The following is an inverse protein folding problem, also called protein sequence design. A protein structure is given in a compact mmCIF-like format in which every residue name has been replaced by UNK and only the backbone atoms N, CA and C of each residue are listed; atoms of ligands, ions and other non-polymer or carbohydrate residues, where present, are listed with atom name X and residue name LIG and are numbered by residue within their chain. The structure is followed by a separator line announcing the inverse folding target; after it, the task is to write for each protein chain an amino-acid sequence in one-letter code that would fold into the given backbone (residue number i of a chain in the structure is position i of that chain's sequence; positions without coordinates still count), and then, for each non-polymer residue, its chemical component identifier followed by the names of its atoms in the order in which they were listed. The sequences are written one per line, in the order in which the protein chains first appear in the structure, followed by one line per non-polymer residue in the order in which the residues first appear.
data_IF_746673453738
#
_entry.id   IF_746673453738
#
_cell.length_a   1.000
_cell.length_b   1.000
_cell.length_c   1.000
_cell.angle_alpha   90.00
_cell.angle_beta   90.00
_cell.angle_gamma   90.00
#
_symmetry.space_group_name_H-M   'P 1'
#
loop_
_entity.id
_entity.type
_entity.pdbx_description
1 polymer ?
#
# COMPACT_ATOMS: atom_id res chain seq x y z
N UNK A 1 -19.97 -35.57 4.20
CA UNK A 1 -18.51 -34.61 4.79
C UNK A 1 -17.33 -35.55 4.18
N UNK A 2 -16.29 -35.38 3.44
CA UNK A 2 -15.50 -35.95 3.15
C UNK A 2 -14.37 -36.07 4.70
N UNK A 3 -14.05 -37.08 5.05
CA UNK A 3 -12.75 -37.06 6.22
C UNK A 3 -12.22 -36.64 5.97
N UNK A 4 -11.60 -35.33 6.83
CA UNK A 4 -10.31 -34.31 6.86
C UNK A 4 -9.01 -35.43 6.92
N UNK A 5 -8.14 -35.32 5.96
CA UNK A 5 -7.02 -36.65 5.74
C UNK A 5 -5.95 -35.90 7.20
N UNK A 6 -4.99 -36.84 7.62
CA UNK A 6 -4.15 -36.15 9.04
C UNK A 6 -3.25 -35.17 8.10
N UNK A 7 -2.63 -35.40 6.99
CA UNK A 7 -1.90 -34.63 6.58
C UNK A 7 -2.61 -33.45 5.80
N UNK A 8 -3.90 -33.22 5.72
CA UNK A 8 -4.92 -31.52 5.48
C UNK A 8 -4.78 -31.32 6.75
N UNK A 9 -4.89 -31.61 8.41
CA UNK A 9 -5.13 -31.26 9.28
C UNK A 9 -3.39 -30.52 9.67
N UNK A 10 -2.73 -31.21 9.36
CA UNK A 10 -1.12 -31.09 9.68
C UNK A 10 -1.03 -29.44 8.77
N UNK A 11 -1.60 -29.50 7.41
CA UNK A 11 -0.57 -28.36 6.54
C UNK A 11 -1.97 -27.20 7.23
N UNK A 12 -3.13 -27.71 7.65
CA UNK A 12 -4.32 -26.34 8.72
C UNK A 12 -3.02 -25.96 9.90
N UNK A 13 -2.38 -26.39 10.43
CA UNK A 13 -1.65 -25.78 11.65
C UNK A 13 -0.52 -25.51 11.27
N UNK A 14 0.24 -25.56 10.45
CA UNK A 14 1.62 -25.16 9.67
C UNK A 14 1.05 -24.13 8.93
N UNK A 15 0.13 -23.91 8.27
CA UNK A 15 -0.22 -22.38 7.32
C UNK A 15 -0.52 -21.68 8.36
N UNK A 16 -1.65 -22.34 9.54
CA UNK A 16 -1.58 -20.88 10.78
C UNK A 16 -0.60 -20.11 11.62
N UNK A 17 0.22 -21.48 12.12
CA UNK A 17 1.92 -21.23 12.62
C UNK A 17 2.43 -20.28 11.62
N UNK A 18 2.64 -20.35 10.41
CA UNK A 18 3.27 -19.48 9.51
C UNK A 18 3.03 -18.07 9.39
N UNK A 19 1.33 -18.13 9.31
CA UNK A 19 0.81 -16.50 8.91
C UNK A 19 0.55 -15.79 10.19
N UNK A 20 0.46 -16.54 11.44
CA UNK A 20 0.06 -15.53 12.83
C UNK A 20 1.87 -15.49 13.02
N UNK A 21 2.98 -16.57 12.65
CA UNK A 21 3.92 -16.22 13.12
C UNK A 21 4.96 -15.29 11.72
N UNK A 22 4.43 -14.67 10.71
CA UNK A 22 4.24 -13.71 10.08
C UNK A 22 4.87 -12.41 10.43
N UNK A 23 3.12 -12.07 11.01
CA UNK A 23 2.70 -11.10 11.70
C UNK A 23 3.22 -10.97 12.88
N UNK A 24 3.59 -11.93 14.19
CA UNK A 24 3.99 -11.76 15.28
C UNK A 24 6.18 -11.29 15.42
N UNK A 25 6.70 -12.01 14.45
CA UNK A 25 7.94 -11.77 13.77
C UNK A 25 8.39 -10.94 13.41
N UNK A 26 7.23 -9.91 12.77
CA UNK A 26 6.92 -9.05 11.79
C UNK A 26 7.78 -8.79 10.17
N UNK A 27 7.26 -10.60 9.92
CA UNK A 27 7.91 -10.80 8.69
C UNK A 27 7.11 -10.47 7.75
N UNK A 28 5.72 -9.66 8.21
CA UNK A 28 4.81 -9.67 7.31
C UNK A 28 5.31 -8.92 5.69
N UNK A 29 6.33 -7.89 5.80
CA UNK A 29 6.76 -6.81 4.71
C UNK A 29 7.30 -8.22 4.47
N UNK A 30 8.03 -9.49 4.42
CA UNK A 30 8.90 -10.21 3.62
C UNK A 30 7.83 -11.25 2.54
N UNK A 31 6.86 -11.39 3.54
CA UNK A 31 5.48 -12.44 3.08
C UNK A 31 5.00 -12.04 1.91
N UNK A 32 4.72 -10.33 2.18
CA UNK A 32 3.66 -9.59 1.17
C UNK A 32 5.20 -9.54 -0.48
N UNK A 33 6.24 -8.91 -0.21
CA UNK A 33 7.13 -8.65 -0.89
C UNK A 33 7.50 -9.98 -1.52
N UNK A 34 7.84 -11.10 -0.94
CA UNK A 34 8.02 -12.74 -1.90
C UNK A 34 6.62 -12.58 -2.80
N UNK A 35 5.50 -12.95 -2.08
CA UNK A 35 4.12 -13.21 -2.72
C UNK A 35 4.11 -11.91 -3.73
N UNK A 36 4.45 -11.21 -3.78
CA UNK A 36 4.40 -9.95 -5.20
C UNK A 36 5.27 -10.54 -6.01
N UNK A 37 6.53 -10.27 -5.59
CA UNK A 37 7.58 -11.58 -6.67
C UNK A 37 7.02 -12.35 -7.25
N UNK A 38 6.47 -13.05 -7.09
CA UNK A 38 5.96 -14.49 -7.32
C UNK A 38 4.88 -14.49 -8.11
N UNK A 39 4.24 -13.40 -8.10
CA UNK A 39 2.73 -13.40 -8.19
C UNK A 39 2.97 -12.35 -9.85
N UNK A 40 3.88 -11.67 -9.67
CA UNK A 40 4.46 -10.70 -11.08
C UNK A 40 5.32 -11.52 -12.10
N UNK A 41 6.32 -12.45 -11.66
CA UNK A 41 6.83 -13.24 -12.59
C UNK A 41 5.75 -14.61 -13.29
N UNK A 42 5.06 -14.89 -12.30
CA UNK A 42 3.85 -15.97 -13.18
C UNK A 42 2.98 -15.32 -13.93
N UNK A 43 2.73 -13.88 -13.95
CA UNK A 43 2.09 -13.11 -14.81
C UNK A 43 2.99 -12.60 -15.76
N UNK A 44 4.05 -12.29 -15.75
CA UNK A 44 4.90 -11.64 -16.82
C UNK A 44 5.22 -12.53 -18.11
N UNK A 45 5.66 -13.66 -17.31
CA UNK A 45 6.47 -15.28 -17.86
C UNK A 45 5.57 -15.60 -18.76
N UNK A 46 4.50 -15.71 -19.05
CA UNK A 46 3.28 -15.99 -20.07
C UNK A 46 3.08 -14.99 -21.15
N UNK A 47 3.53 -13.42 -20.93
CA UNK A 47 3.63 -12.63 -21.46
C UNK A 47 5.38 -12.83 -22.49
N UNK A 48 5.93 -13.19 -22.47
CA UNK A 48 7.22 -13.41 -22.44
C UNK A 48 7.56 -14.48 -23.25
N UNK A 49 6.70 -15.74 -22.66
CA UNK A 49 6.27 -16.64 -23.96
C UNK A 49 5.46 -16.11 -25.19
N UNK A 50 4.47 -15.30 -25.15
CA UNK A 50 4.07 -14.61 -26.43
C UNK A 50 5.25 -13.85 -27.06
N UNK A 51 6.11 -13.43 -26.92
CA UNK A 51 6.79 -13.00 -27.43
C UNK A 51 8.02 -13.63 -28.17
N UNK A 52 8.27 -15.22 -27.87
CA UNK A 52 8.78 -16.25 -28.23
C UNK A 52 9.84 -16.13 -27.62
N UNK A 53 9.76 -16.06 -26.50
CA UNK A 53 10.84 -16.39 -25.55
C UNK A 53 10.51 -18.06 -25.26
N UNK A 54 11.91 -18.92 -25.51
CA UNK A 54 11.92 -20.27 -24.98
C UNK A 54 11.32 -20.55 -23.70
N UNK A 55 10.18 -21.50 -23.13
CA UNK A 55 9.33 -22.28 -21.73
C UNK A 55 10.44 -22.34 -21.21
N UNK A 56 11.97 -22.43 -20.99
CA UNK A 56 12.83 -22.81 -20.20
C UNK A 56 13.43 -21.00 -19.26
N UNK A 57 13.39 -20.42 -20.00
CA UNK A 57 13.77 -18.57 -19.67
C UNK A 57 12.86 -17.86 -19.35
N UNK A 58 11.84 -17.89 -19.80
CA UNK A 58 10.29 -16.93 -19.69
C UNK A 58 10.53 -16.55 -17.95
N UNK A 59 10.42 -17.53 -17.00
CA UNK A 59 10.55 -17.45 -15.32
C UNK A 59 11.88 -16.60 -15.38
N UNK A 60 12.85 -16.85 -15.83
CA UNK A 60 13.90 -16.07 -15.41
C UNK A 60 14.08 -14.95 -15.87
N UNK A 61 14.18 -14.70 -17.07
CA UNK A 61 13.74 -13.01 -17.95
C UNK A 61 12.98 -12.03 -16.81
N UNK A 62 11.67 -12.92 -16.77
CA UNK A 62 10.40 -12.14 -15.85
C UNK A 62 11.46 -11.61 -14.62
N UNK A 63 12.03 -12.54 -13.97
CA UNK A 63 12.43 -12.21 -12.95
C UNK A 63 14.01 -11.29 -13.19
N UNK A 64 14.61 -11.54 -13.76
CA UNK A 64 15.25 -10.49 -14.19
C UNK A 64 15.17 -8.91 -14.42
N UNK A 65 14.29 -8.71 -15.18
CA UNK A 65 13.72 -7.78 -15.52
C UNK A 65 12.87 -6.93 -13.91
N UNK A 66 12.17 -7.98 -13.34
CA UNK A 66 11.35 -7.38 -12.29
C UNK A 66 12.69 -6.71 -11.25
N UNK A 67 13.79 -7.58 -10.85
CA UNK A 67 14.94 -6.87 -10.15
C UNK A 67 15.37 -5.76 -10.84
N UNK A 68 15.75 -6.11 -11.93
CA UNK A 68 15.98 -4.31 -12.99
C UNK A 68 14.85 -3.28 -12.34
N UNK A 69 14.04 -3.33 -12.85
CA UNK A 69 13.20 -2.15 -12.34
C UNK A 69 13.55 -1.86 -10.89
N UNK A 70 13.25 -3.36 -10.00
CA UNK A 70 13.20 -2.51 -8.30
C UNK A 70 14.77 -1.90 -8.37
N UNK A 71 15.51 -2.43 -9.02
CA UNK A 71 17.28 -1.58 -8.49
C UNK A 71 17.27 -0.39 -9.27
N UNK A 72 16.32 -0.14 -10.33
CA UNK A 72 16.50 1.22 -11.18
C UNK A 72 15.59 2.37 -10.19
N UNK A 73 14.49 1.62 -9.74
CA UNK A 73 13.27 2.59 -8.66
C UNK A 73 14.04 3.11 -7.41
N UNK A 74 15.27 1.60 -6.72
CA UNK A 74 16.04 2.08 -4.97
C UNK A 74 17.27 3.19 -5.75
N UNK A 75 17.57 3.14 -6.59
CA UNK A 75 18.88 3.79 -7.15
C UNK A 75 18.37 5.22 -7.35
N UNK A 76 17.10 5.49 -8.22
CA UNK A 76 16.52 6.73 -8.54
C UNK A 76 15.99 7.48 -6.81
N UNK A 77 15.11 6.59 -6.43
CA UNK A 77 15.00 6.86 -4.80
C UNK A 77 15.85 7.36 -4.21
N UNK A 78 17.08 6.79 -4.05
CA UNK A 78 18.44 7.34 -3.23
C UNK A 78 19.20 8.68 -3.84
N UNK A 79 18.89 8.39 -5.32
CA UNK A 79 19.62 10.26 -6.14
C UNK A 79 18.62 11.10 -5.67
N UNK A 80 17.49 10.74 -5.70
CA UNK A 80 16.85 12.17 -5.68
C UNK A 80 16.56 12.23 -4.12
N UNK A 81 16.56 11.38 -3.21
CA UNK A 81 16.80 11.34 -1.15
C UNK A 81 17.84 11.75 -1.16
N UNK A 82 19.22 11.84 -2.03
CA UNK A 82 20.25 12.32 -1.90
C UNK A 82 20.22 13.48 -2.10
N UNK A 83 19.46 13.92 -3.79
CA UNK A 83 19.47 15.44 -3.63
C UNK A 83 18.86 16.38 -2.97
N UNK A 84 17.84 15.83 -2.30
CA UNK A 84 16.91 16.46 -1.29
C UNK A 84 17.95 16.88 -0.04
N UNK A 85 18.81 16.07 0.11
CA UNK A 85 19.13 16.32 1.52
C UNK A 85 20.90 16.79 1.31
N UNK A 86 21.52 17.04 0.25
CA UNK A 86 22.80 17.40 -0.05
C UNK A 86 22.41 19.00 -0.64
N UNK A 87 21.33 19.46 -1.38
CA UNK A 87 20.89 20.40 -1.87
C UNK A 87 19.90 21.50 -0.33
N UNK A 88 20.38 20.35 0.69
CA UNK A 88 19.72 20.39 2.03
C UNK A 88 19.43 21.51 2.82
N UNK A 89 19.90 23.02 2.16
CA UNK A 89 19.15 23.80 2.87
C UNK A 89 18.38 24.46 2.48
N UNK A 90 18.51 24.98 0.76
CA UNK A 90 17.31 25.22 0.21
C UNK A 90 16.01 24.32 -0.18
N UNK A 91 16.24 22.63 -0.22
CA UNK A 91 14.97 22.08 -0.76
C UNK A 91 14.19 22.05 0.31
N UNK A 92 14.83 21.92 1.28
CA UNK A 92 13.99 21.72 2.87
C UNK A 92 13.81 23.17 3.61
N UNK A 93 14.19 24.43 3.42
CA UNK A 93 13.34 25.52 3.82
C UNK A 93 12.40 26.00 2.59
N UNK A 94 13.04 25.21 1.39
CA UNK A 94 11.74 25.94 0.63
C UNK A 94 10.11 24.90 0.64
N UNK A 95 10.11 23.83 0.91
CA UNK A 95 9.26 22.93 1.69
C UNK A 95 8.31 23.85 2.93
N UNK A 96 9.48 24.19 3.90
CA UNK A 96 8.75 24.74 5.21
C UNK A 96 8.56 26.10 4.62
N UNK A 97 9.14 26.95 3.80
CA UNK A 97 8.24 28.30 3.55
C UNK A 97 7.19 27.97 2.38
N UNK A 98 7.01 27.25 1.51
CA UNK A 98 5.45 27.10 0.85
C UNK A 98 4.51 26.51 1.87
N UNK A 99 5.30 25.68 2.99
CA UNK A 99 4.11 24.89 3.93
C UNK A 99 3.75 26.63 4.82
N UNK A 100 4.21 26.99 5.68
CA UNK A 100 4.70 28.53 5.88
C UNK A 100 3.30 29.38 5.11
N UNK A 101 3.79 29.47 3.65
CA UNK A 101 2.64 30.10 2.79
C UNK A 101 1.55 29.69 3.20
N UNK A 102 1.34 27.73 3.08
CA UNK A 102 0.10 27.47 2.66
C UNK A 102 -0.71 27.60 4.24
N UNK A 103 0.36 28.06 5.56
CA UNK A 103 -0.84 27.97 6.55
C UNK A 103 -0.85 29.04 6.87
N UNK A 104 -0.49 30.25 6.46
CA UNK A 104 -0.61 31.84 6.38
C UNK A 104 -1.68 32.20 5.60
N UNK A 105 -1.94 31.15 4.54
CA UNK A 105 -2.90 32.06 3.70
C UNK A 105 -4.28 31.10 4.08
N UNK A 106 -3.92 29.88 4.55
CA UNK A 106 -5.26 29.31 5.05
C UNK A 106 -5.34 29.73 6.39
N UNK A 107 -4.95 30.47 7.25
CA UNK A 107 -4.99 31.06 8.60
C UNK A 107 -6.20 32.24 8.11
N UNK A 108 -6.07 32.95 6.81
CA UNK A 108 -6.66 34.46 6.48
C UNK A 108 -8.25 33.48 6.11
N UNK A 109 -8.59 32.55 6.18
CA UNK A 109 -10.09 31.85 5.28
C UNK A 109 -10.51 30.99 6.37
N UNK A 110 -9.90 30.77 7.82
CA UNK A 110 -10.30 29.84 8.84
C UNK A 110 -11.12 30.78 9.80
N UNK A 111 -12.06 30.40 10.37
CA UNK A 111 -12.94 31.10 11.67
C UNK A 111 -11.85 31.25 12.91
N UNK A 112 -12.34 32.15 13.35
CA UNK A 112 -11.40 32.59 14.82
C UNK A 112 -11.05 31.60 15.87
N UNK A 113 -11.84 30.95 15.88
CA UNK A 113 -11.44 29.42 16.89
C UNK A 113 -10.76 28.39 16.51
N UNK A 114 -10.48 28.49 15.51
CA UNK A 114 -9.65 27.66 14.28
C UNK A 114 -8.07 28.14 14.68
N UNK A 115 -8.00 29.23 14.27
CA UNK A 115 -6.40 29.67 14.29
C UNK A 115 -5.82 29.50 15.45
N UNK A 116 -6.24 29.89 16.54
CA UNK A 116 -5.13 29.08 17.65
C UNK A 116 -4.82 28.03 17.78
N UNK A 117 -4.99 27.51 16.80
CA UNK A 117 -4.67 25.51 16.56
C UNK A 117 -3.29 25.69 15.46
N UNK A 118 -3.27 26.80 14.38
CA UNK A 118 -2.10 26.82 13.44
C UNK A 118 -0.97 27.55 13.80
N UNK A 119 0.21 27.36 13.66
CA UNK A 119 1.44 28.22 13.90
C UNK A 119 1.02 29.54 13.07
N UNK A 120 1.54 30.71 13.66
CA UNK A 120 0.71 32.06 13.28
C UNK A 120 1.74 32.87 12.42
N UNK A 121 2.88 31.77 11.91
CA UNK A 121 4.48 32.42 10.94
C UNK A 121 5.60 31.44 10.82
N UNK A 122 6.44 31.46 9.42
CA UNK A 122 7.32 30.59 9.23
C UNK A 122 8.28 29.91 10.58
N UNK A 123 8.59 31.29 11.48
CA UNK A 123 9.79 31.17 12.66
C UNK A 123 9.20 30.29 13.26
N UNK A 124 7.79 30.46 13.88
CA UNK A 124 7.08 29.53 14.43
C UNK A 124 6.41 28.08 14.26
N UNK A 125 6.63 27.66 13.05
CA UNK A 125 6.74 26.56 12.76
C UNK A 125 7.83 25.57 12.25
N UNK A 126 9.11 26.57 11.97
CA UNK A 126 10.75 26.39 12.35
C UNK A 126 11.07 25.47 14.03
N UNK A 127 10.52 26.15 14.86
CA UNK A 127 10.61 26.64 15.75
C UNK A 127 9.90 24.89 16.75
N UNK A 128 8.82 25.02 15.88
CA UNK A 128 7.70 23.64 16.43
C UNK A 128 8.54 22.80 15.79
N UNK A 129 8.93 22.46 14.43
CA UNK A 129 9.39 21.27 13.86
C UNK A 129 11.03 20.89 14.07
N UNK A 130 11.81 22.19 14.77
CA UNK A 130 12.60 21.81 15.57
C UNK A 130 12.62 21.26 17.17
N UNK A 131 11.75 22.00 17.59
CA UNK A 131 11.62 21.38 19.22
C UNK A 131 10.72 19.53 18.98
N UNK A 132 9.91 19.70 17.95
CA UNK A 132 9.27 18.55 17.80
C UNK A 132 10.27 17.37 17.28
N UNK A 133 11.47 17.65 16.32
CA UNK A 133 12.38 16.93 15.90
C UNK A 133 13.19 16.45 17.17
N UNK A 134 13.84 17.56 18.24
CA UNK A 134 14.60 17.69 19.61
C UNK A 134 13.84 16.42 20.50
N UNK A 135 12.71 16.88 20.74
CA UNK A 135 12.21 16.02 21.37
C UNK A 135 12.07 14.52 21.24
N UNK A 136 11.92 14.45 19.73
CA UNK A 136 11.09 12.44 19.26
C UNK A 136 13.04 12.38 18.50
N UNK A 137 14.21 12.86 18.86
CA UNK A 137 15.23 12.52 17.98
C UNK A 137 15.65 11.10 18.53
N UNK A 138 15.69 10.37 19.44
CA UNK A 138 15.71 9.13 20.20
C UNK A 138 14.33 8.68 19.16
N UNK A 139 13.43 8.68 18.97
CA UNK A 139 12.25 8.09 18.14
C UNK A 139 12.58 7.97 16.49
N UNK A 140 13.15 9.51 15.76
CA UNK A 140 13.80 9.03 14.59
C UNK A 140 15.04 8.24 14.10
N UNK A 141 15.78 8.21 15.39
CA UNK A 141 16.83 6.90 15.26
C UNK A 141 16.22 5.81 15.30
N UNK A 142 14.96 5.44 15.82
CA UNK A 142 14.76 4.18 16.18
C UNK A 142 14.02 3.52 15.18
N UNK A 143 13.05 4.90 14.53
CA UNK A 143 12.48 4.92 13.19
C UNK A 143 13.50 4.55 12.21
N UNK A 144 14.74 5.48 11.72
CA UNK A 144 15.62 4.72 10.75
C UNK A 144 15.91 3.31 10.81
N UNK A 145 16.08 2.77 11.75
CA UNK A 145 16.49 1.45 11.92
C UNK A 145 15.70 0.64 12.07
N UNK A 146 14.25 1.27 12.36
CA UNK A 146 13.11 0.03 11.67
C UNK A 146 13.00 -0.05 10.40
N UNK A 147 13.11 1.24 9.53
CA UNK A 147 13.02 1.32 8.14
C UNK A 147 14.31 0.50 7.48
N UNK A 148 15.49 0.17 8.08
CA UNK A 148 16.58 -0.39 7.55
C UNK A 148 16.11 -1.90 7.65
N UNK A 149 15.78 -2.35 8.85
CA UNK A 149 15.00 -3.32 9.01
C UNK A 149 14.16 -4.04 8.24
N UNK A 150 12.50 -2.96 8.20
CA UNK A 150 12.03 -3.25 7.14
C UNK A 150 12.47 -3.28 5.42
N UNK A 151 13.53 -2.80 5.06
CA UNK A 151 13.89 -2.84 3.68
C UNK A 151 14.95 -4.08 3.68
N UNK A 152 15.83 -4.64 4.43
CA UNK A 152 16.10 -5.74 4.68
C UNK A 152 15.46 -7.37 4.28
N UNK A 153 14.18 -6.94 5.69
CA UNK A 153 12.78 -8.25 5.32
C UNK A 153 12.05 -7.96 3.65
N UNK A 154 11.92 -6.61 3.14
CA UNK A 154 11.42 -6.74 1.80
C UNK A 154 12.73 -7.64 1.16
N UNK A 155 13.56 -6.71 0.70
CA UNK A 155 14.96 -7.51 -0.39
C UNK A 155 14.99 -9.08 0.08
N UNK A 156 14.68 -9.64 1.28
CA UNK A 156 14.88 -11.20 1.46
C UNK A 156 13.90 -11.69 1.18
N UNK A 157 12.27 -11.50 1.44
CA UNK A 157 11.06 -11.73 1.17
C UNK A 157 11.07 -11.95 -0.72
N UNK A 158 11.65 -11.09 -1.21
CA UNK A 158 11.61 -10.73 -2.65
C UNK A 158 12.76 -12.09 -3.19
N UNK A 159 13.54 -12.20 -3.02
CA UNK A 159 14.50 -13.27 -3.02
C UNK A 159 13.95 -14.64 -2.67
N UNK A 160 13.46 -14.95 -1.86
CA UNK A 160 12.47 -15.93 -1.28
C UNK A 160 11.43 -16.28 -2.46
N UNK A 161 10.75 -15.12 -2.91
CA UNK A 161 9.59 -15.40 -3.46
C UNK A 161 10.11 -15.07 -5.07
N UNK A 162 11.06 -14.93 -5.57
CA UNK A 162 11.79 -15.07 -6.86
C UNK A 162 12.11 -16.71 -7.06
N UNK A 163 12.82 -16.70 -5.63
CA UNK A 163 13.61 -18.12 -5.88
C UNK A 163 12.15 -19.29 -5.98
N UNK A 164 11.35 -19.34 -4.98
CA UNK A 164 10.15 -20.48 -5.25
C UNK A 164 9.65 -19.88 -6.93
N UNK A 165 9.66 -19.04 -7.15
CA UNK A 165 9.25 -18.47 -8.61
C UNK A 165 9.74 -19.43 -9.59
N UNK A 166 11.41 -19.82 -9.74
CA UNK A 166 12.06 -20.21 -10.57
C UNK A 166 12.29 -21.69 -10.09
N UNK A 167 11.45 -22.08 -9.20
CA UNK A 167 11.96 -23.71 -9.05
C UNK A 167 10.60 -24.22 -9.65
N UNK A 168 10.88 -24.75 -11.09
CA UNK A 168 10.38 -25.57 -11.95
C UNK A 168 10.04 -27.03 -10.75
N UNK A 169 8.57 -27.06 -10.63
CA UNK A 169 8.47 -28.47 -10.17
C UNK A 169 8.23 -29.58 -11.51
N UNK A 170 9.26 -29.83 -11.27
CA UNK A 170 9.90 -31.38 -12.65
C UNK A 170 9.59 -32.75 -11.43
N UNK A 171 8.63 -32.95 -11.47
CA UNK A 171 8.34 -34.49 -11.02
C UNK A 171 9.23 -35.37 -10.79
N UNK A 172 10.80 -35.56 -10.32
CA UNK A 172 11.01 -36.72 -10.35
C UNK A 172 10.64 -37.65 -9.57
N UNK A 173 9.89 -36.98 -8.44
CA UNK A 173 9.05 -37.71 -7.51
C UNK A 173 7.88 -37.44 -7.22
N UNK A 174 6.97 -38.05 -7.26
CA UNK A 174 5.49 -37.78 -6.49
C UNK A 174 5.54 -36.63 -5.37
N UNK A 175 4.77 -36.02 -5.42
CA UNK A 175 5.45 -34.80 -3.83
C UNK A 175 4.63 -36.34 -3.09
N UNK A 176 4.61 -36.23 -1.55
CA UNK A 176 4.08 -36.58 -0.61
C UNK A 176 2.53 -35.87 -0.25
N UNK A 177 2.03 -36.51 0.22
CA UNK A 177 0.35 -36.06 0.60
C UNK A 177 0.36 -34.58 1.45
N UNK A 178 1.44 -34.42 2.39
CA UNK A 178 1.63 -33.34 3.10
C UNK A 178 2.20 -31.94 2.38
N UNK A 179 3.27 -32.33 1.26
CA UNK A 179 3.30 -31.31 0.36
C UNK A 179 2.86 -31.23 -0.74
N UNK A 180 1.57 -31.77 -1.20
CA UNK A 180 0.60 -31.87 -2.13
C UNK A 180 0.13 -30.54 -1.01
N UNK A 181 -0.80 -30.50 0.36
CA UNK A 181 -1.48 -30.25 0.79
C UNK A 181 -1.20 -28.69 1.48
N UNK A 182 0.46 -28.87 1.49
CA UNK A 182 1.00 -27.70 1.71
C UNK A 182 1.13 -26.07 0.65
N UNK A 183 0.68 -26.62 -0.38
CA UNK A 183 1.24 -26.24 -1.98
C UNK A 183 -0.28 -25.67 -2.25
N UNK A 184 -1.13 -26.67 -1.98
CA UNK A 184 -2.87 -26.34 -1.87
C UNK A 184 -2.88 -24.40 -1.30
N UNK A 185 -2.38 -24.97 -0.14
CA UNK A 185 -2.75 -23.79 1.19
C UNK A 185 -1.58 -22.43 0.80
N UNK A 186 -0.49 -22.76 -0.27
CA UNK A 186 0.17 -21.53 -0.83
C UNK A 186 -0.30 -20.76 -1.86
N UNK A 187 -0.83 -21.62 -2.83
CA UNK A 187 -1.82 -21.41 -3.98
C UNK A 187 -3.11 -20.59 -3.29
N UNK A 188 -3.70 -20.63 -2.51
CA UNK A 188 -4.72 -20.34 -2.07
C UNK A 188 -4.66 -18.68 -1.45
N UNK A 189 -3.46 -18.78 -0.58
CA UNK A 189 -2.84 -17.60 -0.25
C UNK A 189 -2.24 -16.64 -1.19
N UNK A 190 -1.59 -17.58 -2.23
CA UNK A 190 -1.29 -16.55 -3.11
C UNK A 190 -2.25 -16.18 -4.11
N UNK A 191 -3.22 -16.69 -4.39
CA UNK A 191 -4.47 -16.27 -5.10
C UNK A 191 -5.04 -14.93 -3.96
N UNK A 192 -5.53 -15.26 -2.90
CA UNK A 192 -5.95 -14.44 -1.53
C UNK A 192 -5.06 -12.88 -1.85
N UNK A 193 -3.84 -12.90 -2.02
CA UNK A 193 -2.89 -12.08 -1.81
C UNK A 193 -3.13 -10.68 -3.71
N UNK A 194 -2.96 -11.82 -4.30
CA UNK A 194 -2.83 -11.11 -5.96
C UNK A 194 -4.30 -10.73 -6.19
N UNK A 195 -5.46 -11.16 -5.63
CA UNK A 195 -7.12 -10.44 -5.52
C UNK A 195 -7.25 -9.26 -4.77
N UNK A 196 -6.69 -8.96 -3.68
CA UNK A 196 -6.93 -8.24 -3.23
C UNK A 196 -5.85 -6.86 -3.40
N UNK A 197 -4.33 -7.54 -3.58
CA UNK A 197 -3.11 -5.91 -3.94
C UNK A 197 -3.35 -5.51 -5.30
N UNK A 198 -3.78 -6.31 -6.34
CA UNK A 198 -4.04 -5.77 -7.91
C UNK A 198 -5.75 -4.99 -7.92
N UNK A 199 -6.62 -5.49 -6.75
CA UNK A 199 -7.88 -5.37 -6.82
C UNK A 199 -7.74 -3.34 -6.07
N UNK A 200 -6.52 -3.49 -4.81
CA UNK A 200 -6.54 -2.40 -4.36
C UNK A 200 -5.42 -1.04 -5.52
N UNK A 201 -4.68 -1.79 -5.79
CA UNK A 201 -3.87 -1.21 -7.42
C UNK A 201 -4.26 -0.52 -7.82
N UNK A 202 -5.61 -1.02 -8.70
CA UNK A 202 -6.67 -0.69 -9.15
C UNK A 202 -7.75 0.73 -9.06
N UNK A 203 -7.91 0.23 -7.97
CA UNK A 203 -8.68 1.35 -7.04
C UNK A 203 -7.66 2.28 -6.72
N UNK A 204 -6.44 2.58 -6.72
CA UNK A 204 -5.96 3.72 -6.03
C UNK A 204 -5.36 4.57 -7.36
N UNK A 205 -5.46 3.56 -8.68
CA UNK A 205 -5.51 4.01 -9.69
C UNK A 205 -6.55 5.04 -10.26
N UNK A 206 -7.46 4.31 -9.99
CA UNK A 206 -8.98 5.08 -10.72
C UNK A 206 -9.31 6.60 -9.44
N UNK A 207 -8.89 6.33 -8.21
CA UNK A 207 -9.41 7.29 -7.40
C UNK A 207 -8.38 8.34 -7.50
N UNK A 208 -7.22 8.40 -7.83
CA UNK A 208 -5.89 9.03 -8.78
C UNK A 208 -6.36 9.93 -9.66
N UNK A 209 -6.40 8.93 -10.76
CA UNK A 209 -7.35 9.42 -12.23
C UNK A 209 -8.17 10.81 -11.77
N UNK A 210 -9.63 10.17 -11.24
CA UNK A 210 -10.25 10.93 -10.79
C UNK A 210 -9.90 12.21 -10.11
N UNK A 211 -9.41 12.34 -8.94
CA UNK A 211 -8.68 13.25 -8.41
C UNK A 211 -7.86 14.07 -9.02
N UNK A 212 -6.92 13.74 -9.79
CA UNK A 212 -6.29 14.28 -11.06
C UNK A 212 -7.10 15.00 -12.09
N UNK A 213 -7.83 14.19 -12.28
CA UNK A 213 -8.84 15.41 -12.92
C UNK A 213 -9.70 16.45 -12.12
N UNK A 214 -10.11 16.24 -11.21
CA UNK A 214 -10.55 17.29 -10.37
C UNK A 214 -9.19 18.63 -10.36
N UNK A 215 -8.26 18.27 -9.46
CA UNK A 215 -7.03 19.32 -9.40
C UNK A 215 -6.43 20.12 -10.77
N UNK A 216 -6.32 19.00 -11.83
CA UNK A 216 -5.87 19.60 -12.95
C UNK A 216 -6.87 20.27 -13.83
N UNK A 217 -7.52 19.74 -13.83
CA UNK A 217 -9.16 20.17 -15.36
C UNK A 217 -10.04 20.94 -14.15
N UNK A 218 -10.64 20.12 -13.71
CA UNK A 218 -11.95 21.02 -12.74
C UNK A 218 -11.77 22.38 -12.28
N UNK A 219 -10.94 22.20 -10.89
CA UNK A 219 -10.38 23.06 -10.22
C UNK A 219 -10.16 24.56 -10.90
N UNK A 220 -9.39 24.26 -12.14
CA UNK A 220 -8.70 25.24 -12.78
C UNK A 220 -9.45 26.00 -13.91
N UNK A 221 -10.78 25.30 -14.24
CA UNK A 221 -11.75 26.01 -14.94
C UNK A 221 -12.83 26.69 -14.12
N UNK A 222 -12.89 26.63 -13.04
CA UNK A 222 -13.30 27.38 -12.31
C UNK A 222 -12.22 28.44 -11.48
N UNK A 223 -11.36 28.79 -12.41
CA UNK A 223 -10.24 29.53 -12.10
C UNK A 223 -9.37 29.71 -10.56
N UNK A 224 -9.67 28.24 -10.31
CA UNK A 224 -8.73 27.70 -8.37
C UNK A 224 -7.94 26.90 -9.43
N UNK A 225 -6.82 27.59 -9.05
CA UNK A 225 -5.24 27.06 -9.14
C UNK A 225 -4.70 26.54 -7.93
N UNK A 226 -4.78 25.47 -7.95
CA UNK A 226 -3.74 25.08 -6.20
C UNK A 226 -2.88 24.68 -6.40
N UNK A 227 -1.34 24.94 -5.44
CA UNK A 227 0.02 24.63 -5.59
C UNK A 227 -0.18 23.07 -5.54
N UNK A 228 1.45 22.44 -5.80
CA UNK A 228 1.30 21.30 -5.64
C UNK A 228 0.79 20.34 -6.10
N UNK A 229 -0.12 20.59 -7.04
CA UNK A 229 -1.30 19.12 -8.07
C UNK A 229 -0.89 18.06 -8.40
N UNK A 230 0.66 18.36 -8.98
CA UNK A 230 1.13 16.92 -9.34
C UNK A 230 1.91 15.74 -7.87
N UNK A 231 2.22 16.84 -6.91
CA UNK A 231 2.77 16.14 -5.37
C UNK A 231 1.18 15.79 -4.83
N UNK A 232 -0.30 16.36 -4.82
CA UNK A 232 -1.39 15.88 -4.29
C UNK A 232 -2.11 14.37 -5.36
N UNK A 233 -1.17 14.35 -6.82
CA UNK A 233 -1.61 13.50 -7.06
C UNK A 233 -1.00 11.85 -6.85
N UNK A 234 0.28 12.23 -7.06
CA UNK A 234 0.95 10.97 -6.73
C UNK A 234 1.29 10.50 -5.02
N UNK A 235 0.49 11.31 -4.09
CA UNK A 235 0.23 11.34 -2.92
C UNK A 235 -0.59 10.58 -2.52
N UNK A 236 -2.11 10.69 -3.70
CA UNK A 236 -3.42 10.06 -3.33
C UNK A 236 -3.29 8.79 -4.15
N UNK A 237 -2.42 8.45 -5.12
CA UNK A 237 -1.88 7.29 -5.47
C UNK A 237 -0.98 5.86 -4.78
N UNK A 238 0.21 6.66 -4.33
CA UNK A 238 0.79 6.15 -3.54
C UNK A 238 0.39 5.49 -1.69
N UNK A 239 -0.16 6.34 -1.25
CA UNK A 239 -0.72 6.48 -0.10
C UNK A 239 -2.84 5.74 -0.11
N UNK A 240 -2.90 5.83 -1.31
CA UNK A 240 -4.36 5.27 -1.52
C UNK A 240 -4.14 3.70 -2.08
N UNK A 241 -2.95 3.10 -1.53
CA UNK A 241 -2.65 1.70 -1.79
C UNK A 241 -2.50 1.25 -0.39
N UNK A 242 -2.78 1.53 0.92
CA UNK A 242 -3.10 1.75 1.91
C UNK A 242 -4.88 1.54 1.90
N UNK A 243 -5.32 0.52 2.56
CA UNK A 243 -6.41 -0.06 2.59
C UNK A 243 -6.93 1.53 3.79
N UNK A 244 -8.17 2.06 3.58
CA UNK A 244 -8.74 3.04 4.47
C UNK A 244 -7.93 4.29 4.86
N UNK A 245 -6.83 3.88 5.43
CA UNK A 245 -5.98 4.75 6.19
C UNK A 245 -5.25 6.27 4.71
N UNK A 246 -5.22 5.59 3.64
CA UNK A 246 -4.81 6.25 2.48
C UNK A 246 -5.80 7.36 2.11
N UNK A 247 -7.17 7.03 1.97
CA UNK A 247 -7.95 8.02 1.22
C UNK A 247 -7.81 9.27 2.45
N UNK A 248 -7.79 8.78 4.00
CA UNK A 248 -8.11 10.10 5.28
C UNK A 248 -6.82 10.60 4.82
N UNK A 249 -5.49 10.41 4.36
CA UNK A 249 -4.42 11.86 4.15
C UNK A 249 -4.17 12.10 3.22
N UNK A 250 -4.58 11.50 2.08
CA UNK A 250 -4.71 11.98 0.81
C UNK A 250 -5.88 13.32 1.19
N UNK A 251 -6.86 12.50 1.51
CA UNK A 251 -8.36 13.85 1.60
C UNK A 251 -7.40 15.01 2.55
N UNK A 252 -7.38 15.02 3.57
CA UNK A 252 -6.78 15.93 4.53
C UNK A 252 -5.48 16.52 3.63
N UNK A 253 -4.90 16.18 3.14
CA UNK A 253 -4.19 17.15 2.39
C UNK A 253 -4.63 17.85 1.29
N UNK A 254 -5.27 17.44 0.52
CA UNK A 254 -6.15 17.99 -0.30
C UNK A 254 -6.78 19.09 0.09
N UNK A 255 -7.68 19.24 1.02
CA UNK A 255 -8.41 20.48 2.19
C UNK A 255 -7.80 21.18 2.63
N UNK A 256 -6.38 20.70 2.61
CA UNK A 256 -5.62 21.86 3.77
C UNK A 256 -5.10 22.70 2.19
N UNK A 257 -4.56 22.10 1.45
CA UNK A 257 -3.78 22.90 0.61
C UNK A 257 -5.25 23.66 -0.54
N UNK A 258 -5.92 23.18 -0.23
CA UNK A 258 -7.25 24.15 -1.03
C UNK A 258 -7.98 25.08 -0.24
N UNK A 259 -8.01 25.08 0.90
CA UNK A 259 -8.11 25.81 2.15
C UNK A 259 -6.92 27.16 2.20
N UNK A 260 -5.54 26.44 1.46
CA UNK A 260 -4.58 27.99 1.70
C UNK A 260 -5.28 28.81 0.10
N UNK A 261 -5.79 28.31 -0.65
CA UNK A 261 -6.34 29.41 -1.49
C UNK A 261 -7.98 29.97 -1.48
N UNK A 262 -8.81 29.11 -1.00
CA UNK A 262 -10.16 29.67 -0.90
C UNK A 262 -10.95 28.61 -0.04
N UNK A 263 -11.72 29.25 1.15
CA UNK A 263 -12.66 28.50 1.55
C UNK A 263 -13.58 27.83 0.74
N UNK A 264 -13.83 28.51 -0.54
CA UNK A 264 -15.05 27.53 -1.54
C UNK A 264 -13.88 26.76 -1.96
N UNK A 265 -12.63 26.72 -2.48
CA UNK A 265 -12.02 25.75 -3.05
C UNK A 265 -11.97 24.76 -1.79
N UNK A 266 -12.04 24.78 -0.34
CA UNK A 266 -11.92 23.63 0.07
C UNK A 266 -12.86 22.60 0.74
N UNK A 267 -14.00 24.18 0.35
CA UNK A 267 -15.46 23.00 1.00
C UNK A 267 -15.73 22.34 -0.54
N UNK A 268 -15.26 23.09 -1.86
CA UNK A 268 -15.88 22.33 -2.95
C UNK A 268 -15.09 21.21 -3.36
N UNK A 269 -13.22 21.34 -2.92
CA UNK A 269 -12.45 20.00 -2.42
C UNK A 269 -13.34 18.72 -2.37
N UNK A 270 -13.52 19.22 -0.30
CA UNK A 270 -14.34 18.50 0.41
C UNK A 270 -15.49 17.47 -0.19
N UNK A 271 -16.24 18.18 -0.63
CA UNK A 271 -18.05 17.71 -1.67
C UNK A 271 -17.31 17.19 -2.33
N UNK A 272 -16.29 17.19 -3.89
CA UNK A 272 -15.64 16.29 -4.34
C UNK A 272 -15.52 15.41 -4.33
N UNK A 273 -14.32 14.90 -2.66
CA UNK A 273 -14.03 13.70 -2.15
C UNK A 273 -14.73 13.34 -1.66
N UNK A 274 -16.02 13.27 -1.02
CA UNK A 274 -16.77 12.81 -0.26
C UNK A 274 -17.64 12.10 -1.58
N UNK A 275 -17.97 12.60 -2.67
CA UNK A 275 -18.50 11.72 -4.06
C UNK A 275 -17.49 10.91 -4.42
N UNK A 276 -16.52 10.99 -4.28
CA UNK A 276 -15.74 9.69 -5.24
C UNK A 276 -15.40 9.19 -4.32
N UNK A 277 -14.95 9.25 -2.93
CA UNK A 277 -15.04 8.17 -1.98
C UNK A 277 -16.33 7.54 -1.66
N UNK A 278 -17.47 7.71 -2.28
CA UNK A 278 -18.77 6.99 -2.25
C UNK A 278 -18.91 6.23 -3.71
N UNK A 279 -18.79 6.97 -4.53
CA UNK A 279 -17.74 6.19 -6.18
C UNK A 279 -17.27 4.85 -5.70
N UNK A 280 -15.81 5.48 -4.91
CA UNK A 280 -14.70 4.49 -4.63
C UNK A 280 -15.49 3.30 -3.80
N UNK A 281 -16.18 3.53 -2.95
CA UNK A 281 -17.09 2.48 -2.51
C UNK A 281 -18.20 1.14 -3.07
N UNK A 282 -18.60 2.16 -4.36
CA UNK A 282 -19.44 1.10 -5.20
C UNK A 282 -18.37 0.86 -6.04
N UNK A 283 -17.41 0.71 -6.49
CA UNK A 283 -16.77 0.21 -7.53
C UNK A 283 -15.96 -1.03 -6.61
N UNK A 284 -15.68 -0.64 -5.34
CA UNK A 284 -14.82 -1.53 -4.17
C UNK A 284 -15.97 -2.99 -4.06
N UNK A 285 -16.83 -2.56 -4.58
CA UNK A 285 -18.30 -3.41 -3.74
C UNK A 285 -18.40 -4.38 -5.47
N UNK A 286 -18.40 -3.86 -6.35
CA UNK A 286 -18.22 -4.30 -7.73
C UNK A 286 -17.00 -5.17 -8.15
N UNK A 287 -16.06 -4.67 -7.27
CA UNK A 287 -14.65 -5.15 -8.23
C UNK A 287 -14.12 -6.10 -7.21
N UNK A 288 -14.36 -5.91 -5.59
CA UNK A 288 -13.72 -6.90 -4.66
C UNK A 288 -14.87 -7.95 -4.18
N UNK A 289 -16.55 -7.37 -4.13
CA UNK A 289 -17.25 -8.24 -4.12
C UNK A 289 -17.47 -9.09 -5.00
N UNK A 290 -17.31 -9.43 -6.48
CA UNK A 290 -17.22 -10.38 -7.02
C UNK A 290 -16.58 -11.03 -7.24
N UNK A 291 -14.98 -10.79 -6.85
CA UNK A 291 -14.00 -11.59 -6.31
C UNK A 291 -13.48 -12.68 -5.29
N UNK A 292 -14.12 -11.98 -4.20
CA UNK A 292 -13.66 -12.52 -2.44
C UNK A 292 -15.44 -12.87 -2.10
N UNK A 293 -16.02 -12.69 -3.05
CA UNK A 293 -17.73 -12.61 -2.40
C UNK A 293 -17.49 -12.82 -0.52
N UNK A 294 -17.02 -11.28 0.34
CA UNK A 294 -17.31 -10.94 1.40
C UNK A 294 -18.03 -9.65 1.25
N UNK A 295 -18.94 -9.91 2.51
CA UNK A 295 -19.13 -8.73 2.79
C UNK A 295 -18.60 -7.49 3.25
N UNK A 296 -18.53 -6.32 3.02
CA UNK A 296 -17.74 -5.14 3.43
C UNK A 296 -17.51 -5.00 4.79
N UNK A 297 -18.87 -5.29 5.84
CA UNK A 297 -18.51 -5.39 7.18
C UNK A 297 -17.96 -6.70 7.64
N UNK A 298 -18.10 -7.64 7.01
CA UNK A 298 -16.60 -8.62 7.45
C UNK A 298 -15.41 -8.30 6.94
N UNK A 299 -15.06 -7.84 5.87
CA UNK A 299 -13.63 -7.00 5.88
C UNK A 299 -13.43 -6.11 6.78
N UNK A 300 -14.06 -5.29 7.20
CA UNK A 300 -13.85 -4.07 8.22
C UNK A 300 -14.00 -4.53 9.70
N UNK A 301 -14.14 -6.01 10.06
CA UNK A 301 -14.51 -6.17 10.88
C UNK A 301 -12.77 -7.06 11.45
N UNK A 302 -12.47 -7.71 10.38
CA UNK A 302 -11.26 -8.21 10.13
C UNK A 302 -10.23 -7.58 10.18
N UNK A 303 -10.26 -6.40 9.93
CA UNK A 303 -9.32 -5.05 9.96
C UNK A 303 -9.78 -4.36 11.36
N UNK A 304 -10.74 -3.82 11.94
CA UNK A 304 -10.41 -3.76 12.86
C UNK A 304 -9.97 -4.44 14.52
N UNK A 305 -9.89 -5.97 14.42
CA UNK A 305 -9.35 -7.02 14.76
C UNK A 305 -7.74 -7.34 15.14
N UNK A 306 -7.46 -7.04 13.58
CA UNK A 306 -6.06 -7.20 13.52
C UNK A 306 -5.42 -5.90 13.46
N UNK A 307 -5.82 -5.33 13.15
CA UNK A 307 -5.16 -3.39 13.23
C UNK A 307 -5.23 -3.46 15.28
N UNK A 308 -5.96 -3.75 16.04
CA UNK A 308 -5.81 -3.69 17.56
C UNK A 308 -4.90 -4.74 17.87
N UNK A 309 -4.36 -6.04 17.35
CA UNK A 309 -3.78 -6.67 17.45
C UNK A 309 -2.09 -6.70 16.91
N UNK A 310 -2.08 -5.83 16.12
CA UNK A 310 -0.92 -5.96 15.16
C UNK A 310 -0.72 -4.75 14.38
N UNK A 311 -1.15 -3.64 14.74
CA UNK A 311 -1.59 -1.97 14.34
C UNK A 311 -1.64 -2.15 12.96
N UNK A 312 -1.03 -1.49 12.01
CA UNK A 312 -0.90 -1.03 10.70
C UNK A 312 -0.29 -2.27 9.82
N UNK A 313 0.12 -2.98 10.36
CA UNK A 313 0.52 -4.41 9.76
C UNK A 313 -0.27 -5.42 9.72
N UNK A 314 -1.33 -5.15 10.63
CA UNK A 314 -2.57 -6.04 11.14
C UNK A 314 -3.44 -5.72 10.02
N UNK A 315 -3.84 -4.23 9.48
CA UNK A 315 -4.47 -3.50 8.73
C UNK A 315 -4.54 -3.74 7.40
N UNK A 316 -3.19 -4.08 7.15
CA UNK A 316 -2.51 -5.02 5.50
C UNK A 316 -2.69 -5.72 5.51
N UNK A 317 -2.57 -6.79 6.22
CA UNK A 317 -2.68 -8.44 6.52
C UNK A 317 -4.12 -9.02 6.72
N UNK A 318 -4.90 -8.08 7.51
CA UNK A 318 -6.59 -8.36 7.57
C UNK A 318 -7.02 -8.50 6.46
N UNK A 319 -7.30 -8.15 5.20
CA UNK A 319 -8.23 -8.70 3.73
C UNK A 319 -7.74 -9.53 3.27
N UNK A 320 -6.42 -9.76 3.54
CA UNK A 320 -5.83 -10.61 2.67
C UNK A 320 -5.69 -12.45 3.02
N UNK A 321 -5.84 -12.62 4.69
CA UNK A 321 -5.79 -13.34 5.94
C UNK A 321 -7.30 -13.74 5.80
N UNK A 322 -8.03 -12.74 5.53
CA UNK A 322 -9.55 -12.99 5.34
C UNK A 322 -10.08 -13.36 4.53
N UNK A 323 -9.63 -13.18 2.87
CA UNK A 323 -10.12 -13.66 2.04
C UNK A 323 -9.58 -14.85 1.40
N UNK A 324 -8.10 -15.24 2.05
CA UNK A 324 -7.42 -16.50 2.19
C UNK A 324 -8.53 -17.89 3.12
N UNK A 325 -8.83 -17.48 4.51
CA UNK A 325 -9.46 -18.05 5.27
C UNK A 325 -10.93 -18.29 4.64
N UNK A 326 -12.11 -16.82 3.87
CA UNK A 326 -12.80 -17.48 3.17
C UNK A 326 -13.06 -18.84 1.96
N UNK A 327 -11.40 -18.61 0.98
CA UNK A 327 -11.65 -19.33 -0.02
C UNK A 327 -10.99 -20.82 0.52
N UNK A 328 -10.55 -21.10 2.00
CA UNK A 328 -10.49 -22.32 2.48
C UNK A 328 -12.07 -22.71 2.88
N UNK A 329 -12.42 -22.21 3.74
CA UNK A 329 -13.87 -22.60 4.11
C UNK A 329 -14.89 -22.87 2.97
N UNK A 330 -14.84 -22.36 1.60
CA UNK A 330 -15.61 -22.31 0.68
C UNK A 330 -15.38 -23.90 -0.45
N UNK A 331 -14.06 -24.05 0.13
CA UNK A 331 -13.67 -25.10 -1.02
C UNK A 331 -13.93 -26.44 0.05
N UNK A 332 -13.80 -26.47 1.29
CA UNK A 332 -14.65 -27.33 2.13
C UNK A 332 -16.34 -27.50 2.04
N UNK A 333 -16.91 -26.67 1.90
CA UNK A 333 -18.02 -26.53 1.42
C UNK A 333 -19.27 -26.30 2.90
N UNK A 334 -18.15 -25.66 4.06
CA UNK A 334 -18.38 -25.08 4.91
C UNK A 334 -19.15 -23.57 5.00
N UNK A 335 -19.43 -22.93 3.93
CA UNK A 335 -19.51 -21.62 3.98
C UNK A 335 -19.77 -21.76 2.47
#
# INVERSE_FOLDING_TARGET
MQTISKPQIASYILALVALVGALQLGLLSALLAGLLVYSLVHMAAPLLGRMGVSNGLTRTLALAILALIFILLVVIGVMRGMVLLTDGSEGIVSLFQKMAEIIDTAQLHLPTWARDYFPSNLEELESFAAAWLRNHAGQLQLVGRDIGVLLIRIILGMVIGGLIALTSVSPTKKPGPLAVALTERAALLSNAFRNIVFSQLRISALNTFFTGIFLAVVLPAFGIHLPLVKTMIAVTFFVGLLPVIGNLISNTVIVIVALSVSFGAAVGSLAFLIIIHKLEYFMNAKIIGSRIKAAAWELLLAMIVFEAWYGIAGLVAAPIYYAYLKDELKLRGLI
#
